data_IF_897624726095
#
_entry.id   IF_897624726095
#
_cell.length_a   1.000
_cell.length_b   1.000
_cell.length_c   1.000
_cell.angle_alpha   90.00
_cell.angle_beta   90.00
_cell.angle_gamma   90.00
#
_symmetry.space_group_name_H-M   'P 1'
#
loop_
_entity.id
_entity.type
_entity.pdbx_description
1 polymer ?
#
# COMPACT_ATOMS: atom_id res chain seq x y z
N UNK A 1 -2.12 8.12 -26.14
CA UNK A 1 -3.69 8.20 -25.08
C UNK A 1 -3.66 6.09 -25.09
N UNK A 2 -4.36 5.66 -25.53
CA UNK A 2 -4.20 4.02 -25.41
C UNK A 2 -4.05 3.30 -24.17
N UNK A 3 -2.19 3.95 -24.12
CA UNK A 3 -1.70 2.69 -23.46
C UNK A 3 -1.88 3.50 -21.70
N UNK A 4 -2.05 4.27 -21.45
CA UNK A 4 -2.45 5.22 -20.42
C UNK A 4 -4.05 4.89 -19.63
N UNK A 5 -4.79 4.61 -20.98
CA UNK A 5 -6.36 3.74 -20.70
C UNK A 5 -6.81 2.48 -20.13
N UNK A 6 -5.27 1.82 -20.11
CA UNK A 6 -5.21 0.30 -19.56
C UNK A 6 -6.48 -0.37 -20.25
N UNK A 7 -6.81 -0.55 -22.06
CA UNK A 7 -7.58 -1.11 -22.50
C UNK A 7 -7.03 -2.43 -22.75
N UNK A 8 -8.56 -3.22 -22.57
CA UNK A 8 -8.63 -4.37 -22.60
C UNK A 8 -8.30 -4.70 -23.88
N UNK A 9 -6.99 -5.75 -24.11
CA UNK A 9 -6.99 -5.67 -25.66
C UNK A 9 -7.43 -6.88 -26.79
N UNK A 10 -8.40 -7.83 -25.81
CA UNK A 10 -9.37 -8.59 -26.45
C UNK A 10 -10.83 -7.09 -27.43
N UNK A 11 -11.11 -6.11 -27.07
CA UNK A 11 -11.72 -5.53 -27.64
C UNK A 11 -11.09 -4.56 -28.90
N UNK A 12 -9.86 -4.54 -29.15
CA UNK A 12 -9.09 -3.81 -29.84
C UNK A 12 -9.92 -3.30 -31.55
N UNK A 13 -10.66 -4.46 -31.96
CA UNK A 13 -11.42 -4.09 -33.23
C UNK A 13 -12.70 -3.45 -33.09
N UNK A 14 -13.18 -3.24 -31.93
CA UNK A 14 -14.31 -2.65 -31.56
C UNK A 14 -13.90 -1.09 -31.57
N UNK A 15 -14.25 -0.30 -32.64
CA UNK A 15 -13.64 1.00 -32.88
C UNK A 15 -14.94 1.58 -32.00
N UNK A 16 -16.12 1.52 -32.07
CA UNK A 16 -17.10 2.29 -31.28
C UNK A 16 -16.85 1.74 -30.06
N UNK A 17 -16.46 1.12 -28.93
CA UNK A 17 -16.42 1.04 -28.07
C UNK A 17 -14.67 1.73 -27.25
N UNK A 18 -13.63 1.98 -28.62
CA UNK A 18 -12.52 2.64 -28.77
C UNK A 18 -12.46 4.22 -28.62
N UNK A 19 -13.78 4.47 -29.34
CA UNK A 19 -13.94 5.83 -29.36
C UNK A 19 -14.91 6.16 -28.05
N UNK A 20 -15.69 5.62 -27.24
CA UNK A 20 -16.03 5.71 -26.25
C UNK A 20 -15.44 6.17 -25.02
N UNK A 21 -14.30 5.30 -25.11
CA UNK A 21 -13.50 4.86 -24.14
C UNK A 21 -12.51 6.16 -24.12
N UNK A 22 -12.39 6.75 -25.45
CA UNK A 22 -11.33 7.78 -25.40
C UNK A 22 -11.99 9.15 -24.94
N UNK A 23 -13.40 9.37 -25.47
CA UNK A 23 -13.86 10.14 -25.13
C UNK A 23 -14.20 10.37 -23.33
N UNK A 24 -14.55 9.43 -22.83
CA UNK A 24 -14.55 9.12 -21.29
C UNK A 24 -12.63 9.66 -20.82
N UNK A 25 -12.56 9.19 -21.42
CA UNK A 25 -10.93 9.22 -20.65
C UNK A 25 -10.26 10.95 -21.06
N UNK A 26 -10.57 11.72 -22.03
CA UNK A 26 -10.25 12.92 -22.34
C UNK A 26 -10.99 13.79 -21.66
N UNK A 27 -12.12 13.45 -21.89
CA UNK A 27 -13.38 14.73 -22.03
C UNK A 27 -14.02 14.61 -20.19
N UNK A 28 -13.82 13.50 -19.76
CA UNK A 28 -14.39 13.35 -18.30
C UNK A 28 -13.42 13.06 -17.52
N UNK A 29 -12.05 12.47 -17.91
CA UNK A 29 -10.62 11.96 -16.57
C UNK A 29 -10.24 12.94 -16.97
N UNK A 30 -9.51 13.07 -18.09
CA UNK A 30 -8.12 14.33 -17.92
C UNK A 30 -8.93 15.55 -17.87
N UNK A 31 -9.93 15.82 -18.42
CA UNK A 31 -10.21 17.55 -17.82
C UNK A 31 -10.78 17.55 -15.94
N UNK A 32 -11.42 16.45 -15.85
CA UNK A 32 -11.34 16.30 -14.12
C UNK A 32 -9.66 16.61 -13.41
N UNK A 33 -8.47 16.33 -13.88
CA UNK A 33 -7.68 16.04 -13.47
C UNK A 33 -7.42 17.51 -13.57
N UNK A 34 -7.15 18.23 -14.99
CA UNK A 34 -7.01 19.83 -15.23
C UNK A 34 -7.27 20.10 -14.53
N UNK A 35 -8.98 20.41 -13.98
CA UNK A 35 -9.40 21.20 -13.48
C UNK A 35 -8.79 21.33 -11.75
N UNK A 36 -8.46 19.71 -11.38
CA UNK A 36 -7.78 20.03 -9.43
C UNK A 36 -6.62 20.87 -9.83
N UNK A 37 -5.88 20.64 -11.19
CA UNK A 37 -4.57 20.98 -11.20
C UNK A 37 -4.50 22.51 -11.74
N UNK A 38 -5.45 23.27 -11.95
CA UNK A 38 -5.64 24.50 -12.52
C UNK A 38 -6.03 25.63 -10.57
N UNK A 39 -6.97 24.36 -9.98
CA UNK A 39 -6.98 25.12 -8.65
C UNK A 39 -6.14 24.93 -7.47
N UNK A 40 -5.21 24.21 -7.42
CA UNK A 40 -4.56 23.62 -6.48
C UNK A 40 -2.97 22.95 -7.31
N UNK A 41 -1.85 23.50 -7.75
CA UNK A 41 -0.83 22.79 -8.44
C UNK A 41 -0.31 21.61 -7.68
N UNK A 42 -0.09 20.39 -8.23
CA UNK A 42 0.57 19.44 -7.45
C UNK A 42 -0.52 18.35 -6.79
N UNK A 43 -1.24 18.97 -6.82
CA UNK A 43 -2.76 18.26 -5.97
C UNK A 43 -2.80 16.61 -6.60
N UNK A 44 -2.98 16.62 -7.86
CA UNK A 44 -3.09 14.90 -8.70
C UNK A 44 -1.76 14.40 -7.88
N UNK A 45 -0.94 14.57 -8.11
CA UNK A 45 0.68 13.97 -7.56
C UNK A 45 0.61 13.64 -5.95
N UNK A 46 0.39 14.70 -5.04
CA UNK A 46 0.03 14.29 -3.78
C UNK A 46 -0.80 13.81 -3.54
N UNK A 47 -2.19 13.54 -4.43
CA UNK A 47 -3.33 12.58 -3.85
C UNK A 47 -2.90 11.17 -4.05
N UNK A 48 -2.21 11.02 -5.27
CA UNK A 48 -1.54 9.69 -6.03
C UNK A 48 -0.40 8.91 -5.19
N UNK A 49 0.37 9.79 -4.17
CA UNK A 49 1.19 9.67 -3.16
C UNK A 49 0.75 9.03 -1.74
N UNK A 50 -0.30 9.90 -1.68
CA UNK A 50 -1.26 9.15 -0.30
C UNK A 50 -1.67 8.15 -0.91
N UNK A 51 -2.48 8.26 -1.56
CA UNK A 51 -3.27 6.81 -2.26
C UNK A 51 -2.17 5.35 -2.42
N UNK A 52 -0.94 5.69 -2.69
CA UNK A 52 -0.27 4.59 -2.83
C UNK A 52 0.26 4.28 -1.18
N UNK A 53 0.54 5.21 -0.47
CA UNK A 53 1.09 5.12 1.02
C UNK A 53 -0.14 4.08 1.68
N UNK A 54 -1.52 4.66 1.38
CA UNK A 54 -2.73 3.72 2.00
C UNK A 54 -2.98 2.80 0.92
N UNK A 55 -2.41 2.52 0.11
CA UNK A 55 -3.09 0.66 0.00
C UNK A 55 -1.82 0.15 0.16
N UNK A 56 -0.55 0.35 0.39
CA UNK A 56 0.90 -0.13 1.17
C UNK A 56 0.10 -0.57 2.68
N UNK A 57 0.10 0.20 3.40
CA UNK A 57 -0.81 0.04 4.73
C UNK A 57 -2.11 -0.95 4.65
N UNK A 58 -2.90 -1.16 3.67
CA UNK A 58 -4.34 -2.24 3.39
C UNK A 58 -3.12 -3.69 3.21
N UNK A 59 -2.24 -3.28 2.65
CA UNK A 59 -1.85 -4.58 1.93
C UNK A 59 -0.80 -5.46 3.44
N UNK A 60 -0.18 -4.66 4.27
CA UNK A 60 0.84 -5.03 5.15
C UNK A 60 -0.45 -5.53 6.42
N UNK A 61 -1.71 -4.94 6.53
CA UNK A 61 -2.83 -5.03 7.25
C UNK A 61 -3.46 -6.33 7.10
N UNK A 62 -3.45 -6.94 5.44
CA UNK A 62 -4.05 -8.17 4.76
C UNK A 62 -3.11 -8.95 5.16
N UNK A 63 -1.98 -8.67 5.21
CA UNK A 63 -0.86 -9.88 5.37
C UNK A 63 -1.00 -10.62 6.92
N UNK A 64 -0.24 -9.05 7.72
CA UNK A 64 -0.16 -9.41 9.42
C UNK A 64 -2.04 -10.01 10.08
N UNK A 65 -3.25 -9.99 9.48
CA UNK A 65 -4.13 -10.19 9.69
C UNK A 65 -4.22 -11.95 9.52
N UNK A 66 -3.86 -11.96 8.11
CA UNK A 66 -4.19 -13.22 7.57
C UNK A 66 -3.69 -14.15 7.88
N UNK A 67 -1.62 -13.96 8.78
CA UNK A 67 -1.18 -14.64 9.77
C UNK A 67 -1.71 -14.61 11.01
N UNK A 68 -1.95 -13.93 11.79
CA UNK A 68 -2.39 -14.10 12.97
C UNK A 68 -3.76 -14.86 13.25
N UNK A 69 -5.26 -14.77 12.06
CA UNK A 69 -5.88 -15.88 11.93
C UNK A 69 -5.37 -17.29 11.67
N UNK A 70 -4.32 -17.24 11.09
CA UNK A 70 -3.91 -19.42 10.91
C UNK A 70 -3.08 -19.27 12.13
N UNK A 71 -2.72 -18.37 13.04
CA UNK A 71 -1.52 -18.74 13.86
C UNK A 71 -2.87 -18.86 15.28
N UNK A 72 -4.11 -18.14 15.02
CA UNK A 72 -5.24 -18.65 15.99
C UNK A 72 -4.89 -17.53 17.14
N UNK A 73 -4.57 -16.07 16.81
CA UNK A 73 -4.04 -15.17 17.64
C UNK A 73 -5.67 -14.96 18.41
N UNK A 74 -5.09 -14.75 19.92
CA UNK A 74 -5.90 -14.14 20.54
C UNK A 74 -7.16 -13.09 20.02
N UNK A 75 -8.46 -12.81 20.16
CA UNK A 75 -9.54 -12.01 19.43
C UNK A 75 -8.68 -10.39 19.44
N UNK A 76 -8.02 -9.58 20.77
CA UNK A 76 -8.07 -8.62 21.01
C UNK A 76 -6.69 -8.34 20.05
N UNK A 77 -6.22 -9.23 19.20
CA UNK A 77 -4.98 -8.72 18.43
C UNK A 77 -5.90 -8.85 17.27
N UNK A 78 -6.69 -9.77 16.76
CA UNK A 78 -7.15 -9.49 15.41
C UNK A 78 -7.82 -8.56 15.76
N UNK A 79 -8.22 -7.62 16.71
CA UNK A 79 -8.75 -6.78 16.58
C UNK A 79 -8.02 -5.29 15.98
N UNK A 80 -6.85 -5.40 16.82
CA UNK A 80 -6.05 -4.22 16.61
C UNK A 80 -5.51 -4.62 15.26
N UNK A 81 -5.16 -5.41 14.52
CA UNK A 81 -4.74 -5.66 13.32
C UNK A 81 -5.56 -5.59 12.36
N UNK A 82 -6.69 -5.67 12.28
CA UNK A 82 -7.11 -5.43 11.27
C UNK A 82 -7.94 -3.64 11.09
N UNK A 83 -7.51 -2.96 11.86
CA UNK A 83 -7.15 -1.29 11.42
C UNK A 83 -6.20 -0.95 10.77
N UNK A 84 -6.53 -0.03 10.14
CA UNK A 84 -5.74 0.22 8.79
C UNK A 84 -4.55 0.87 9.19
N UNK A 85 -4.84 1.77 10.37
CA UNK A 85 -4.01 2.60 11.15
C UNK A 85 -3.29 2.38 12.33
N UNK A 86 -3.49 1.09 12.48
CA UNK A 86 -2.36 0.25 13.41
C UNK A 86 -1.08 -0.30 12.78
N UNK A 87 -1.05 0.01 11.00
CA UNK A 87 0.19 -0.52 10.76
C UNK A 87 1.12 0.75 10.06
N UNK A 88 1.97 0.43 9.96
CA UNK A 88 2.86 1.69 9.81
C UNK A 88 3.25 2.03 8.53
N UNK A 89 3.39 3.39 8.58
CA UNK A 89 4.30 4.10 6.87
C UNK A 89 5.83 3.73 7.01
N UNK A 90 5.80 2.97 6.32
CA UNK A 90 6.97 2.80 5.59
C UNK A 90 7.71 3.63 4.08
N UNK A 91 8.59 4.53 4.55
CA UNK A 91 9.82 5.29 3.75
C UNK A 91 10.36 4.75 3.02
N UNK A 92 10.78 4.58 1.54
CA UNK A 92 12.15 4.34 1.06
C UNK A 92 13.10 5.30 1.42
N UNK A 93 14.29 4.55 1.54
CA UNK A 93 15.29 5.37 2.00
C UNK A 93 16.03 4.74 0.84
N UNK A 94 16.52 5.98 -0.48
CA UNK A 94 17.32 5.53 -1.37
C UNK A 94 18.82 5.46 -1.23
N UNK A 95 19.32 5.76 0.00
CA UNK A 95 20.47 5.51 0.27
C UNK A 95 20.86 4.49 0.56
N UNK A 96 20.19 3.90 1.38
CA UNK A 96 20.17 2.60 1.71
C UNK A 96 19.61 1.23 0.55
N UNK A 97 18.58 1.60 -0.20
CA UNK A 97 18.03 0.50 -1.26
C UNK A 97 16.66 -0.02 0.06
N UNK A 98 16.35 0.46 0.99
CA UNK A 98 15.37 -0.11 1.95
C UNK A 98 14.48 0.94 1.92
N UNK A 99 13.05 0.26 3.18
CA UNK A 99 12.06 0.94 3.76
C UNK A 99 12.36 1.12 5.35
N UNK A 100 12.18 2.12 5.60
CA UNK A 100 12.12 2.86 6.75
C UNK A 100 10.53 2.82 7.60
N UNK A 101 10.54 2.32 8.55
CA UNK A 101 9.46 2.06 9.42
C UNK A 101 9.31 3.21 9.99
N UNK A 102 8.47 3.98 9.83
CA UNK A 102 8.18 5.58 10.81
C UNK A 102 7.02 4.94 11.75
N UNK A 103 7.24 5.40 12.78
CA UNK A 103 6.80 5.65 14.34
C UNK A 103 5.86 6.50 13.88
N UNK A 104 4.54 6.74 13.80
CA UNK A 104 3.65 7.76 13.95
C UNK A 104 3.10 8.31 15.07
N UNK A 105 3.39 9.54 15.11
CA UNK A 105 2.81 10.50 16.47
C UNK A 105 2.06 9.87 17.24
N UNK A 106 1.07 9.37 17.10
CA UNK A 106 0.09 9.25 18.03
C UNK A 106 -0.36 7.53 18.14
N UNK A 107 1.21 6.69 17.87
CA UNK A 107 1.19 5.53 17.82
C UNK A 107 1.94 5.39 20.07
N UNK A 108 1.72 4.55 20.74
CA UNK A 108 2.62 4.23 21.98
C UNK A 108 3.76 3.11 21.52
N UNK A 109 5.19 3.41 21.71
CA UNK A 109 6.13 2.23 22.04
C UNK A 109 5.90 1.24 21.61
N UNK A 110 4.71 0.73 22.78
CA UNK A 110 4.44 -0.65 22.71
C UNK A 110 3.60 -1.04 21.69
N UNK A 111 2.88 -0.35 21.21
CA UNK A 111 2.33 -1.13 20.02
C UNK A 111 2.99 -0.92 18.50
N UNK A 112 4.29 0.01 18.56
CA UNK A 112 5.17 -0.42 17.61
C UNK A 112 5.64 -2.09 17.93
N UNK A 113 6.33 -1.82 19.25
CA UNK A 113 6.90 -3.23 19.69
C UNK A 113 6.11 -4.58 19.53
N UNK A 114 4.66 -4.46 19.35
CA UNK A 114 3.90 -5.41 18.92
C UNK A 114 4.07 -6.02 17.73
N UNK A 115 4.06 -4.80 17.09
CA UNK A 115 3.65 -4.64 15.36
C UNK A 115 4.93 -5.60 14.85
N UNK A 116 6.23 -5.30 15.37
CA UNK A 116 7.80 -5.95 15.54
C UNK A 116 7.22 -7.42 15.70
N UNK A 117 6.87 -7.67 16.80
CA UNK A 117 6.71 -8.84 17.23
C UNK A 117 5.69 -9.63 16.03
N UNK A 118 4.87 -9.28 15.59
CA UNK A 118 3.79 -9.68 14.70
C UNK A 118 4.87 -10.12 13.15
N UNK A 119 5.70 -9.31 12.79
CA UNK A 119 6.73 -9.53 11.94
C UNK A 119 7.55 -10.67 12.36
N UNK A 120 8.62 -10.29 13.02
CA UNK A 120 9.59 -11.46 13.62
C UNK A 120 8.90 -12.76 13.42
N UNK A 121 7.51 -13.06 14.07
CA UNK A 121 6.65 -14.36 14.22
C UNK A 121 6.44 -14.61 12.33
N UNK A 122 5.78 -13.80 11.73
CA UNK A 122 5.72 -14.16 10.19
C UNK A 122 6.96 -14.65 9.54
N UNK A 123 8.52 -13.90 9.96
CA UNK A 123 9.53 -14.19 9.36
C UNK A 123 9.70 -15.82 9.70
N UNK A 124 10.24 -15.52 11.10
CA UNK A 124 10.05 -17.48 11.64
C UNK A 124 9.04 -18.53 11.34
N UNK A 125 8.18 -17.91 10.91
CA UNK A 125 6.82 -19.31 10.76
C UNK A 125 7.62 -19.47 9.02
N UNK A 126 7.31 -18.92 7.99
CA UNK A 126 7.84 -18.71 6.63
C UNK A 126 9.93 -19.65 6.71
N UNK A 127 10.63 -19.38 7.79
CA UNK A 127 11.62 -19.80 7.51
C UNK A 127 11.18 -21.39 7.76
N UNK A 128 10.40 -21.67 8.99
CA UNK A 128 9.89 -23.11 9.35
C UNK A 128 9.42 -23.92 8.20
N UNK A 129 8.52 -22.94 7.26
CA UNK A 129 7.87 -23.41 6.42
C UNK A 129 8.46 -23.67 4.87
N UNK A 130 9.67 -23.20 4.95
CA UNK A 130 10.87 -22.95 3.58
C UNK A 130 10.37 -22.57 3.18
N UNK A 131 9.73 -21.30 2.61
CA UNK A 131 9.26 -20.68 2.05
C UNK A 131 10.16 -19.24 1.84
N UNK A 132 10.95 -19.15 0.81
CA UNK A 132 11.36 -17.72 0.05
C UNK A 132 10.68 -16.67 0.72
N UNK A 133 11.04 -15.63 0.86
CA UNK A 133 10.95 -13.94 1.48
C UNK A 133 10.68 -13.23 0.58
N UNK A 134 9.89 -12.82 -0.22
CA UNK A 134 10.44 -12.00 -1.63
C UNK A 134 9.26 -10.66 -0.99
N UNK A 135 9.27 -10.57 0.61
CA UNK A 135 8.96 -9.49 1.06
C UNK A 135 10.53 -8.33 1.16
N UNK A 136 9.93 -7.15 0.66
CA UNK A 136 11.08 -6.13 0.31
C UNK A 136 11.17 -5.48 1.81
N UNK A 137 12.96 -5.89 2.18
CA UNK A 137 13.96 -5.67 3.40
C UNK A 137 12.99 -4.20 3.80
N UNK A 138 12.54 -4.25 5.09
CA UNK A 138 12.37 -3.07 6.18
C UNK A 138 13.33 -2.90 7.20
N UNK A 139 14.18 -1.79 7.19
CA UNK A 139 15.05 -1.57 8.63
C UNK A 139 14.49 -0.54 9.60
N UNK A 140 14.34 -1.22 10.91
CA UNK A 140 14.16 -0.26 11.66
C UNK A 140 14.59 0.39 12.20
N UNK A 141 14.34 1.49 12.59
CA UNK A 141 15.34 2.95 13.26
C UNK A 141 15.98 2.42 14.31
N UNK A 142 16.82 2.56 14.84
CA UNK A 142 17.87 1.90 15.95
C UNK A 142 16.98 2.35 17.47
N UNK A 143 16.81 3.65 17.22
CA UNK A 143 15.80 4.65 18.65
C UNK A 143 14.44 4.92 17.94
N UNK A 144 13.40 4.67 18.62
CA UNK A 144 12.20 5.42 18.93
C UNK A 144 11.82 6.33 18.15
#
# INVERSE_FOLDING_TARGET
AFIYMRINKKFTTNISLLERTYNHYVHYYMAGKYKREMKEEGKNQRDDERKKIQRARKWLRDAHYKHALRHEFPRRYLKMLHEIDAHSDDEYNPKRDMYIVKTLPFRSAKAGQFMQRVDDHMIKSKQLARRPDQKRTRLRPLCP
#
